data_IF_392775494983
#
_entry.id   IF_392775494983
#
_cell.length_a   1.000
_cell.length_b   1.000
_cell.length_c   1.000
_cell.angle_alpha   90.00
_cell.angle_beta   90.00
_cell.angle_gamma   90.00
#
_symmetry.space_group_name_H-M   'P 1'
#
loop_
_entity.id
_entity.type
_entity.pdbx_description
1 polymer ?
#
# COMPACT_ATOMS: atom_id res chain seq x y z
N UNK A 1 13.62 -11.11 5.81
CA UNK A 1 14.71 -10.59 6.33
C UNK A 1 14.09 -10.45 7.85
N UNK A 2 13.31 -9.31 8.46
CA UNK A 2 12.84 -9.39 10.03
C UNK A 2 13.31 -10.63 10.87
N UNK A 3 12.31 -11.88 10.48
CA UNK A 3 11.97 -12.80 11.34
C UNK A 3 13.37 -13.56 11.45
N UNK A 4 14.10 -13.88 10.01
CA UNK A 4 15.97 -14.38 9.76
C UNK A 4 16.64 -13.38 11.13
N UNK A 5 16.87 -11.95 11.40
CA UNK A 5 17.39 -11.10 11.62
C UNK A 5 16.86 -11.79 13.86
N UNK A 6 15.79 -11.76 13.89
CA UNK A 6 14.85 -11.83 15.22
C UNK A 6 15.88 -13.15 15.71
N UNK A 7 15.98 -14.45 14.74
CA UNK A 7 16.03 -15.35 15.07
C UNK A 7 17.73 -16.01 15.55
N UNK A 8 18.11 -14.93 14.82
CA UNK A 8 19.96 -15.33 14.48
C UNK A 8 20.54 -14.79 15.73
N UNK A 9 19.62 -13.12 16.31
CA UNK A 9 19.97 -12.50 17.29
C UNK A 9 19.89 -13.12 18.80
N UNK A 10 18.32 -14.00 18.77
CA UNK A 10 17.98 -15.11 19.51
C UNK A 10 18.89 -15.96 19.53
N UNK A 11 20.14 -16.33 19.27
CA UNK A 11 21.11 -17.39 19.15
C UNK A 11 20.88 -18.37 18.15
N UNK A 12 19.97 -18.34 17.53
CA UNK A 12 19.03 -19.71 16.28
C UNK A 12 20.29 -19.34 14.79
N UNK A 13 20.88 -20.09 14.95
CA UNK A 13 21.56 -19.99 13.23
C UNK A 13 21.41 -21.22 12.52
N UNK A 14 19.85 -21.23 11.93
CA UNK A 14 18.91 -22.12 10.85
C UNK A 14 18.23 -21.65 10.20
N UNK A 15 19.06 -22.11 8.67
CA UNK A 15 18.04 -21.67 7.18
C UNK A 15 16.95 -22.14 7.05
N UNK A 16 16.55 -23.09 8.14
CA UNK A 16 15.62 -24.05 7.45
C UNK A 16 14.15 -23.64 8.59
N UNK A 17 14.60 -22.89 9.62
CA UNK A 17 13.69 -22.45 10.54
C UNK A 17 13.05 -21.19 9.90
N UNK A 18 11.68 -21.65 10.28
CA UNK A 18 10.33 -20.72 10.26
C UNK A 18 9.51 -21.10 8.45
N UNK A 19 9.61 -19.40 7.91
CA UNK A 19 8.29 -20.04 6.75
C UNK A 19 9.04 -20.52 5.62
N UNK A 20 7.79 -21.78 4.93
CA UNK A 20 8.37 -21.59 3.39
C UNK A 20 8.72 -20.41 2.49
N UNK A 21 9.92 -20.34 2.13
CA UNK A 21 10.40 -19.19 1.46
C UNK A 21 10.10 -19.40 -0.35
N UNK A 22 9.71 -18.42 -1.21
CA UNK A 22 9.98 -18.96 -2.63
C UNK A 22 10.08 -17.36 -3.45
N UNK A 23 10.31 -18.11 -4.53
CA UNK A 23 10.77 -17.17 -5.43
C UNK A 23 9.98 -15.70 -5.98
N UNK A 24 9.59 -14.60 -5.93
CA UNK A 24 9.09 -13.91 -6.29
C UNK A 24 8.69 -13.60 -7.64
N UNK A 25 9.63 -13.95 -8.50
CA UNK A 25 9.85 -13.69 -9.94
C UNK A 25 8.59 -15.13 -10.46
N UNK A 26 8.18 -14.30 -11.59
CA UNK A 26 6.74 -15.06 -12.03
C UNK A 26 5.19 -14.97 -10.87
N UNK A 27 5.16 -14.60 -9.74
CA UNK A 27 4.20 -13.66 -8.96
C UNK A 27 3.51 -12.65 -9.41
N UNK A 28 2.22 -12.72 -8.86
CA UNK A 28 1.10 -11.93 -9.51
C UNK A 28 1.35 -10.58 -8.23
N UNK A 29 1.71 -9.28 -8.63
CA UNK A 29 1.18 -8.58 -7.57
C UNK A 29 -0.48 -7.39 -8.25
N UNK A 30 -1.24 -7.57 -7.01
CA UNK A 30 -2.45 -6.93 -7.55
C UNK A 30 -1.97 -5.30 -6.73
N UNK A 31 -2.42 -4.27 -7.27
CA UNK A 31 -2.25 -3.33 -7.26
C UNK A 31 -3.48 -2.63 -7.45
N UNK A 32 -4.39 -2.18 -6.02
CA UNK A 32 -5.28 -1.59 -5.85
C UNK A 32 -5.65 -0.11 -5.63
N UNK A 33 -5.79 0.67 -6.59
CA UNK A 33 -5.78 2.03 -7.43
C UNK A 33 -4.21 2.09 -8.14
N UNK A 34 -4.61 2.82 -8.78
CA UNK A 34 -3.37 3.11 -9.38
C UNK A 34 -3.05 4.79 -10.01
N UNK A 35 -2.53 5.74 -8.66
CA UNK A 35 -2.44 7.15 -8.73
C UNK A 35 -0.04 6.73 -9.32
N UNK A 36 -0.13 8.04 -8.72
CA UNK A 36 1.41 8.19 -8.61
C UNK A 36 2.75 7.18 -7.93
N UNK A 37 2.34 6.74 -7.03
CA UNK A 37 3.15 5.45 -6.47
C UNK A 37 2.79 4.63 -7.73
N UNK A 38 2.03 3.56 -7.48
CA UNK A 38 1.95 2.48 -8.03
C UNK A 38 2.45 2.63 -9.54
N UNK A 39 2.62 4.08 -10.16
CA UNK A 39 3.61 4.05 -11.31
C UNK A 39 4.43 4.17 -11.51
N UNK A 40 5.28 4.70 -10.05
CA UNK A 40 6.65 4.76 -9.93
C UNK A 40 7.03 2.79 -9.40
N UNK A 41 6.39 2.38 -8.75
CA UNK A 41 6.58 1.07 -8.41
C UNK A 41 6.57 0.04 -9.90
N UNK A 42 5.65 0.31 -10.66
CA UNK A 42 5.77 -0.41 -11.66
C UNK A 42 7.33 -0.89 -12.60
N UNK A 43 8.61 0.30 -13.05
CA UNK A 43 9.19 -0.62 -13.19
C UNK A 43 10.41 -1.07 -12.72
N UNK A 44 10.39 -1.34 -10.96
CA UNK A 44 10.55 -2.14 -9.83
C UNK A 44 10.10 -3.30 -10.08
N UNK A 45 9.02 -3.07 -10.34
CA UNK A 45 8.16 -4.37 -9.95
C UNK A 45 8.44 -5.46 -11.27
N UNK A 46 8.50 -5.00 -12.42
CA UNK A 46 8.77 -5.70 -13.43
C UNK A 46 9.85 -6.01 -13.38
N UNK A 47 11.01 -5.19 -13.17
CA UNK A 47 12.82 -5.76 -13.02
C UNK A 47 12.94 -6.97 -12.11
N UNK A 48 12.33 -7.06 -11.12
CA UNK A 48 11.58 -8.03 -10.10
C UNK A 48 11.08 -9.47 -10.81
N UNK A 49 10.54 -9.32 -11.58
CA UNK A 49 10.27 -10.59 -12.45
C UNK A 49 8.70 -10.66 -12.46
N UNK A 50 7.81 -9.43 -11.48
CA UNK A 50 6.58 -9.65 -10.95
C UNK A 50 5.89 -9.55 -12.24
N UNK A 51 4.21 -10.48 -12.40
CA UNK A 51 2.91 -10.09 -12.98
C UNK A 51 2.49 -8.78 -11.93
N UNK A 52 1.74 -8.11 -13.00
CA UNK A 52 1.03 -6.39 -12.44
C UNK A 52 0.05 -6.49 -12.73
N UNK A 53 -1.08 -6.77 -11.80
CA UNK A 53 -2.66 -6.65 -12.48
C UNK A 53 -2.98 -5.74 -11.58
N UNK A 54 -4.12 -4.58 -12.11
CA UNK A 54 -5.00 -3.48 -11.12
C UNK A 54 -6.10 -3.62 -11.64
N UNK A 55 -6.65 -3.32 -9.89
CA UNK A 55 -8.09 -2.66 -9.85
C UNK A 55 -8.01 -1.34 -9.66
N UNK A 56 -7.93 -0.16 -10.78
CA UNK A 56 -8.55 0.77 -10.84
C UNK A 56 -9.93 1.18 -11.86
N UNK A 57 -11.08 1.83 -11.19
CA UNK A 57 -12.21 1.87 -11.58
C UNK A 57 -12.36 2.99 -12.59
N UNK A 58 -11.32 4.03 -12.63
CA UNK A 58 -11.67 5.14 -13.54
C UNK A 58 -10.27 5.07 -14.41
N UNK A 59 -9.69 3.91 -14.39
CA UNK A 59 -8.55 3.64 -15.77
C UNK A 59 -8.99 2.80 -16.76
N UNK A 60 -9.05 3.05 -18.01
CA UNK A 60 -8.95 2.01 -18.84
C UNK A 60 -7.99 1.02 -18.83
N UNK A 61 -8.37 -0.37 -19.47
CA UNK A 61 -7.55 -1.12 -20.05
C UNK A 61 -6.20 -0.93 -20.76
N UNK A 62 -6.52 0.06 -21.60
CA UNK A 62 -5.66 0.21 -22.73
C UNK A 62 -4.45 1.46 -21.83
N UNK A 63 -5.17 2.58 -20.72
CA UNK A 63 -3.94 3.06 -20.49
C UNK A 63 -3.28 2.40 -19.33
N UNK A 64 -3.86 1.43 -18.45
CA UNK A 64 -2.54 0.36 -17.71
C UNK A 64 -1.66 -0.56 -18.69
N UNK A 65 -2.11 -0.31 -19.88
CA UNK A 65 -1.39 -1.54 -20.91
C UNK A 65 0.11 -0.66 -21.26
N UNK A 66 -0.77 0.80 -21.69
CA UNK A 66 0.95 1.82 -21.75
C UNK A 66 2.34 1.46 -20.57
N UNK A 67 1.58 1.34 -19.08
CA UNK A 67 2.48 0.98 -18.39
C UNK A 67 2.80 -0.41 -17.80
N UNK A 68 2.05 -1.55 -19.44
CA UNK A 68 2.36 -2.83 -19.23
C UNK A 68 1.92 -3.72 -18.11
N UNK A 69 1.06 -3.21 -17.36
CA UNK A 69 0.02 -3.77 -16.01
C UNK A 69 -1.59 -4.83 -16.84
N UNK A 70 -1.28 -5.41 -16.40
CA UNK A 70 -3.33 -5.75 -16.83
C UNK A 70 -3.77 -5.38 -15.81
N UNK A 71 -5.47 -5.24 -16.63
CA UNK A 71 -6.25 -4.75 -15.80
C UNK A 71 -7.32 -5.92 -15.21
N UNK A 72 -7.48 -5.74 -13.93
CA UNK A 72 -8.78 -6.15 -13.25
C UNK A 72 -9.91 -5.99 -13.36
N UNK A 73 -11.28 -6.45 -13.66
CA UNK A 73 -12.76 -5.55 -13.91
C UNK A 73 -12.95 -5.32 -12.71
N UNK A 74 -13.11 -6.26 -11.50
CA UNK A 74 -12.89 -6.24 -10.01
C UNK A 74 -12.58 -6.46 -9.22
N UNK A 75 -12.22 -6.03 -7.76
CA UNK A 75 -11.49 -6.01 -6.95
C UNK A 75 -11.37 -7.72 -7.05
N UNK A 76 -12.55 -8.31 -6.49
CA UNK A 76 -12.59 -9.60 -6.31
C UNK A 76 -11.69 -10.52 -7.25
N UNK A 77 -11.78 -10.68 -8.42
CA UNK A 77 -10.77 -10.89 -9.33
C UNK A 77 -9.15 -10.85 -8.83
N UNK A 78 -8.40 -9.43 -8.83
CA UNK A 78 -7.35 -8.64 -8.57
C UNK A 78 -6.82 -9.68 -6.77
N UNK A 79 -7.94 -10.03 -5.62
CA UNK A 79 -7.75 -10.60 -4.50
C UNK A 79 -7.49 -11.89 -5.22
N UNK A 80 -8.07 -12.36 -5.94
CA UNK A 80 -8.00 -14.10 -6.17
C UNK A 80 -6.59 -14.55 -6.83
N UNK A 81 -6.65 -13.63 -7.84
CA UNK A 81 -5.26 -13.78 -8.58
C UNK A 81 -4.09 -13.86 -8.10
N UNK A 82 -3.90 -12.73 -7.56
CA UNK A 82 -2.72 -12.11 -6.54
C UNK A 82 -2.01 -12.68 -5.34
N UNK A 83 -0.87 -12.66 -5.70
CA UNK A 83 0.40 -13.66 -4.30
C UNK A 83 0.49 -12.12 -3.33
N UNK A 84 0.51 -11.18 -3.82
CA UNK A 84 0.79 -9.60 -2.97
C UNK A 84 -0.43 -8.97 -3.44
N UNK A 85 -0.81 -8.16 -2.24
CA UNK A 85 -1.78 -7.08 -2.53
C UNK A 85 -1.71 -5.89 -2.09
N UNK A 86 -1.33 -5.25 -2.69
CA UNK A 86 -0.98 -3.48 -2.05
C UNK A 86 -1.72 -2.44 -2.78
N UNK A 87 -2.14 -2.21 -1.26
CA UNK A 87 -3.24 -1.16 -1.67
C UNK A 87 -2.79 0.65 -1.85
N UNK A 88 -3.32 1.28 -2.98
CA UNK A 88 -2.73 2.65 -3.25
C UNK A 88 -3.91 3.68 -3.17
N UNK A 89 -5.13 3.23 -2.47
CA UNK A 89 -5.91 3.99 -2.42
C UNK A 89 -6.32 5.29 -1.44
N UNK A 90 -6.89 6.42 -1.44
CA UNK A 90 -7.07 7.46 -0.72
C UNK A 90 -8.20 6.73 0.50
N UNK A 91 -8.20 7.15 1.87
CA UNK A 91 -9.48 7.33 2.38
C UNK A 91 -10.54 7.95 1.85
N UNK A 92 -11.58 7.49 1.15
CA UNK A 92 -13.04 7.99 1.03
C UNK A 92 -13.94 7.25 1.79
N UNK A 93 -14.91 8.03 2.45
CA UNK A 93 -15.87 7.43 3.12
C UNK A 93 -16.71 7.21 2.21
N UNK A 94 -17.34 5.74 2.60
CA UNK A 94 -18.58 5.40 1.93
C UNK A 94 -17.96 4.33 0.57
N UNK A 95 -16.61 4.69 0.02
CA UNK A 95 -16.23 4.14 -1.36
C UNK A 95 -14.64 3.58 -0.58
N UNK A 96 -13.84 3.89 0.29
CA UNK A 96 -12.63 2.81 0.80
C UNK A 96 -12.36 2.61 2.25
N UNK A 97 -13.61 3.23 2.78
CA UNK A 97 -13.25 2.65 4.34
C UNK A 97 -14.09 1.68 4.36
N UNK A 98 -13.12 0.56 5.01
CA UNK A 98 -13.02 -0.89 5.43
C UNK A 98 -13.10 -1.47 3.98
N UNK A 99 -12.89 -1.33 2.77
CA UNK A 99 -12.66 -1.67 1.16
C UNK A 99 -11.93 -3.22 1.44
N UNK A 100 -11.24 -3.60 2.55
CA UNK A 100 -10.84 -5.18 2.49
C UNK A 100 -11.28 -5.15 4.09
N UNK A 101 -12.00 -5.77 3.89
CA UNK A 101 -12.52 -6.40 5.13
C UNK A 101 -12.75 -8.30 4.75
N UNK A 102 -13.46 -8.71 6.16
CA UNK A 102 -13.60 -10.06 6.03
C UNK A 102 -14.09 -11.00 4.78
N UNK A 103 -14.92 -10.19 3.96
CA UNK A 103 -14.98 -10.87 2.77
C UNK A 103 -14.12 -11.02 1.89
N UNK A 104 -13.43 -9.80 1.88
CA UNK A 104 -12.18 -9.60 0.69
C UNK A 104 -11.03 -10.44 1.12
N UNK A 105 -10.87 -10.40 2.37
CA UNK A 105 -9.53 -11.33 3.26
C UNK A 105 -9.69 -12.33 2.75
N UNK A 106 -10.83 -13.08 2.77
CA UNK A 106 -11.04 -14.78 2.19
C UNK A 106 -11.22 -15.12 0.92
N UNK A 107 -11.02 -13.72 -0.19
CA UNK A 107 -10.81 -14.21 -1.37
C UNK A 107 -9.63 -14.30 -1.27
N UNK A 108 -8.50 -13.90 -0.73
CA UNK A 108 -7.25 -14.12 -0.90
C UNK A 108 -6.48 -15.32 -0.68
N UNK A 109 -5.82 -15.50 -1.92
CA UNK A 109 -4.95 -16.24 -1.58
C UNK A 109 -4.16 -17.02 -0.14
N UNK A 110 -4.31 -18.13 0.21
CA UNK A 110 -3.74 -18.47 1.93
C UNK A 110 -2.24 -18.48 1.65
N UNK A 111 -1.50 -18.72 0.74
CA UNK A 111 0.12 -17.88 0.44
C UNK A 111 0.22 -16.54 0.50
N UNK A 112 -1.15 -15.55 0.13
CA UNK A 112 -0.84 -14.35 -0.42
C UNK A 112 -0.07 -13.20 1.02
N UNK A 113 0.13 -12.20 0.87
CA UNK A 113 0.31 -11.05 1.36
C UNK A 113 -0.36 -9.93 1.11
N UNK A 114 -0.47 -9.61 2.15
CA UNK A 114 -1.34 -7.88 2.36
C UNK A 114 -0.52 -7.21 2.62
N UNK A 115 -0.54 -5.52 1.74
CA UNK A 115 0.46 -4.51 2.28
C UNK A 115 -0.34 -3.30 2.37
N UNK A 116 -0.41 -2.40 3.36
CA UNK A 116 -1.09 -1.50 3.46
C UNK A 116 0.21 -0.21 3.82
N UNK A 117 0.29 0.61 2.68
CA UNK A 117 1.10 1.93 2.98
C UNK A 117 0.26 3.30 2.39
N UNK A 118 -1.13 2.79 2.49
CA UNK A 118 -1.77 3.60 1.78
C UNK A 118 -2.81 4.83 3.52
N UNK A 119 -4.00 3.96 4.14
CA UNK A 119 -4.42 4.17 5.34
C UNK A 119 -5.07 3.07 5.74
N UNK A 120 -5.12 3.18 7.51
CA UNK A 120 -5.15 2.10 8.26
C UNK A 120 -6.63 1.57 7.65
N UNK A 121 -8.03 2.63 8.00
CA UNK A 121 -9.24 2.44 7.72
C UNK A 121 -9.40 1.99 6.63
N UNK A 122 -8.50 1.77 5.66
CA UNK A 122 -8.88 1.36 4.07
C UNK A 122 -9.01 -0.80 4.53
N UNK A 123 -8.59 -0.96 5.26
CA UNK A 123 -8.66 -2.06 6.12
C UNK A 123 -9.58 -2.26 7.16
N UNK A 124 -10.78 -3.04 7.21
CA UNK A 124 -10.70 -3.78 8.68
C UNK A 124 -9.99 -4.23 9.31
N UNK A 125 -9.21 -3.40 10.46
CA UNK A 125 -8.25 -3.97 11.49
C UNK A 125 -8.37 -5.42 12.07
N UNK A 126 -9.98 -5.51 12.68
CA UNK A 126 -10.44 -6.73 13.71
C UNK A 126 -10.31 -7.71 12.66
N UNK A 127 -10.99 -7.54 11.44
CA UNK A 127 -10.68 -8.69 10.06
C UNK A 127 -9.73 -9.06 9.85
N UNK A 128 -8.76 -8.03 9.51
CA UNK A 128 -6.90 -8.41 9.61
C UNK A 128 -6.79 -9.45 10.61
N UNK A 129 -6.80 -8.98 11.54
CA UNK A 129 -6.17 -9.65 12.90
C UNK A 129 -6.53 -11.39 12.85
N UNK A 130 -7.97 -11.21 12.75
CA UNK A 130 -8.67 -12.60 12.56
C UNK A 130 -8.09 -13.32 11.55
N UNK A 131 -7.93 -12.53 10.27
CA UNK A 131 -7.66 -13.68 8.97
C UNK A 131 -5.98 -13.90 9.07
N UNK A 132 -5.13 -13.12 9.62
CA UNK A 132 -3.98 -13.58 10.16
C UNK A 132 -3.46 -14.53 10.99
N UNK A 133 -4.47 -14.79 12.27
CA UNK A 133 -4.75 -15.82 13.03
C UNK A 133 -5.03 -16.91 12.69
N UNK A 134 -6.18 -17.05 12.04
CA UNK A 134 -6.96 -17.65 11.50
C UNK A 134 -6.22 -18.49 10.57
N UNK A 135 -5.05 -18.04 9.60
CA UNK A 135 -4.54 -18.26 8.51
C UNK A 135 -5.32 -18.14 7.45
N UNK A 136 -5.72 -17.37 7.04
CA UNK A 136 -6.60 -16.84 5.59
C UNK A 136 -5.85 -16.49 4.54
N UNK A 137 -4.85 -15.53 5.04
CA UNK A 137 -3.51 -15.08 4.53
C UNK A 137 -2.16 -15.74 5.00
N UNK A 138 -1.17 -15.35 4.42
CA UNK A 138 -0.38 -15.69 5.37
C UNK A 138 0.51 -15.06 5.97
N UNK A 139 0.55 -13.57 5.61
CA UNK A 139 0.88 -12.60 6.58
C UNK A 139 0.83 -10.85 5.73
N UNK A 140 1.09 -10.17 6.66
CA UNK A 140 0.88 -8.54 6.17
C UNK A 140 1.82 -7.46 6.29
N UNK A 141 2.43 -6.77 5.38
CA UNK A 141 2.98 -5.48 5.80
C UNK A 141 2.36 -4.26 6.16
N UNK A 142 2.37 -3.49 7.18
CA UNK A 142 1.45 -2.47 7.40
C UNK A 142 2.39 -1.32 8.17
N UNK A 143 2.32 -0.19 7.36
CA UNK A 143 2.44 0.95 7.78
C UNK A 143 1.77 1.81 8.29
N UNK A 144 0.49 1.40 8.43
CA UNK A 144 -0.55 2.44 9.02
C UNK A 144 -1.60 1.48 9.80
N UNK A 145 -2.06 1.94 10.62
CA UNK A 145 -3.38 1.24 11.56
C UNK A 145 -4.38 1.95 11.68
N UNK A 146 -5.67 1.65 11.28
CA UNK A 146 -6.89 2.46 11.73
C UNK A 146 -7.26 3.47 12.97
N UNK A 147 -5.99 3.21 13.78
CA UNK A 147 -6.32 4.40 15.07
C UNK A 147 -4.47 4.87 15.26
N UNK A 148 -4.22 5.33 14.81
CA UNK A 148 -2.64 6.06 15.18
C UNK A 148 -2.75 6.66 16.50
N UNK A 149 -3.96 6.96 16.66
CA UNK A 149 -3.89 8.41 17.84
C UNK A 149 -3.38 7.51 18.85
N UNK A 150 -3.82 6.25 19.65
CA UNK A 150 -3.78 5.41 20.33
C UNK A 150 -2.31 4.22 20.28
N UNK A 151 -1.83 4.41 19.13
CA UNK A 151 -0.42 3.63 18.86
C UNK A 151 -0.34 1.96 19.51
N UNK A 152 -2.02 1.91 19.60
CA UNK A 152 -2.48 0.31 19.53
C UNK A 152 -2.98 -0.23 19.15
N UNK A 153 -2.71 -1.33 18.51
CA UNK A 153 -2.86 -2.19 17.17
C UNK A 153 -2.63 -4.37 18.21
N UNK A 154 -3.86 -4.76 17.99
CA UNK A 154 -3.62 -6.27 17.88
C UNK A 154 -2.66 -7.09 17.05
N UNK A 155 -2.09 -6.13 16.14
CA UNK A 155 -1.69 -6.50 14.47
C UNK A 155 0.49 -6.61 15.22
N UNK A 156 0.86 -5.89 16.83
CA UNK A 156 1.50 -5.81 16.83
C UNK A 156 2.17 -7.13 17.45
N UNK A 157 1.09 -8.35 17.94
CA UNK A 157 1.31 -9.00 18.99
C UNK A 157 1.75 -10.55 17.87
N UNK A 158 1.57 -10.19 16.35
CA UNK A 158 1.23 -10.82 15.53
C UNK A 158 2.79 -11.34 14.56
N UNK A 159 3.40 -12.72 14.92
CA UNK A 159 4.73 -12.53 14.13
C UNK A 159 4.53 -12.69 12.35
N UNK A 160 3.57 -13.13 11.81
CA UNK A 160 2.98 -13.02 10.45
C UNK A 160 3.24 -11.79 10.01
N UNK A 161 3.52 -10.47 10.78
CA UNK A 161 3.28 -9.01 10.26
C UNK A 161 4.38 -8.10 10.27
N UNK A 162 4.90 -7.42 9.46
CA UNK A 162 6.01 -6.43 9.29
C UNK A 162 5.56 -4.91 9.09
N UNK A 163 5.47 -4.42 10.21
CA UNK A 163 4.81 -3.02 10.76
C UNK A 163 6.04 -1.63 11.26
N UNK A 164 5.28 -0.84 10.06
CA UNK A 164 6.18 0.33 10.25
C UNK A 164 5.27 1.68 11.14
N UNK A 165 6.05 2.74 11.62
CA UNK A 165 5.05 3.77 12.07
C UNK A 165 4.92 4.89 11.06
N UNK A 166 3.72 4.51 10.00
CA UNK A 166 3.48 5.72 9.09
C UNK A 166 5.05 6.05 8.50
N UNK A 167 5.79 5.40 8.43
CA UNK A 167 7.37 5.87 7.60
C UNK A 167 7.47 5.69 6.24
N UNK A 168 6.76 5.23 5.57
CA UNK A 168 6.89 4.67 4.37
C UNK A 168 6.71 6.02 3.54
N UNK A 169 6.67 7.39 3.63
CA UNK A 169 7.58 8.63 3.34
C UNK A 169 8.39 9.28 3.41
N UNK A 170 8.96 8.70 4.67
CA UNK A 170 10.06 9.12 5.84
C UNK A 170 11.75 9.01 5.05
N UNK A 171 12.00 10.16 4.74
CA UNK A 171 13.24 10.70 4.17
C UNK A 171 13.72 12.10 3.99
N UNK A 172 14.89 12.40 4.07
CA UNK A 172 15.56 13.87 3.96
C UNK A 172 15.36 14.68 2.68
N UNK A 173 14.75 13.41 2.03
CA UNK A 173 14.78 13.83 0.21
C UNK A 173 13.45 14.47 0.40
N UNK A 174 12.64 13.50 0.87
CA UNK A 174 11.18 13.69 1.22
C UNK A 174 10.53 14.77 1.74
N UNK A 175 11.14 14.91 2.91
CA UNK A 175 11.01 16.43 4.10
C UNK A 175 11.87 17.70 3.38
N UNK A 176 12.77 17.98 2.78
CA UNK A 176 13.32 18.81 1.61
C UNK A 176 12.22 19.27 0.73
N UNK A 177 11.98 18.20 -0.61
CA UNK A 177 10.70 18.39 -1.45
C UNK A 177 9.73 18.90 -1.04
N UNK A 178 9.19 18.46 0.18
CA UNK A 178 7.85 18.47 0.50
C UNK A 178 7.88 20.10 0.79
N UNK A 179 8.79 20.46 1.38
CA UNK A 179 9.25 22.18 1.89
C UNK A 179 9.45 22.85 0.71
N UNK A 180 10.38 22.79 0.07
CA UNK A 180 10.72 22.80 -1.40
C UNK A 180 9.67 23.34 -1.99
N UNK A 181 8.47 22.43 -2.50
CA UNK A 181 7.58 22.94 -3.37
C UNK A 181 6.63 23.58 -2.57
N UNK A 182 6.12 23.24 -0.71
CA UNK A 182 5.47 24.89 -0.28
C UNK A 182 5.91 26.21 -0.39
N UNK A 183 7.24 26.23 -0.57
CA UNK A 183 7.40 27.85 -0.73
C UNK A 183 7.30 28.21 -2.25
N UNK A 184 7.53 27.25 -3.15
CA UNK A 184 7.49 27.14 -4.21
C UNK A 184 5.77 27.71 -4.97
N UNK A 185 4.95 26.90 -3.85
CA UNK A 185 3.86 27.47 -4.21
C UNK A 185 3.59 28.70 -3.73
N UNK A 186 3.78 28.99 -2.60
CA UNK A 186 3.45 30.35 -1.89
C UNK A 186 4.45 31.47 -2.80
N UNK A 187 5.17 31.34 -3.24
CA UNK A 187 6.23 32.43 -4.11
C UNK A 187 5.43 32.59 -5.37
N UNK A 188 4.62 31.53 -6.15
CA UNK A 188 3.84 31.42 -7.04
C UNK A 188 2.54 32.74 -6.84
N UNK A 189 2.25 32.55 -5.38
CA UNK A 189 0.84 33.16 -5.10
C UNK A 189 1.09 34.18 -4.87
N UNK A 190 1.99 34.95 -4.01
CA UNK A 190 2.60 35.67 -3.30
C UNK A 190 3.22 36.98 -4.71
N UNK A 191 4.05 37.01 -5.41
CA UNK A 191 4.82 37.10 -6.19
C UNK A 191 4.58 37.49 -7.40
N UNK A 192 4.08 36.17 -7.98
CA UNK A 192 3.70 36.00 -9.45
C UNK A 192 2.22 36.06 -9.75
N UNK A 193 1.36 36.17 -8.59
CA UNK A 193 -0.23 36.37 -8.73
C UNK A 193 -0.28 34.95 -8.93
N UNK A 194 -0.12 34.11 -9.42
CA UNK A 194 -0.49 32.72 -10.07
C UNK A 194 -1.24 31.78 -8.94
N UNK A 195 -2.61 31.63 -9.43
CA UNK A 195 -2.76 29.94 -9.03
C UNK A 195 -1.95 29.28 -8.70
N UNK A 196 -1.76 29.08 -7.43
CA UNK A 196 -0.96 27.56 -7.06
C UNK A 196 -1.88 26.14 -7.69
N UNK A 197 -0.52 25.40 -7.94
CA UNK A 197 -1.19 24.20 -9.01
C UNK A 197 -1.89 22.75 -7.72
N UNK A 198 -1.27 23.14 -6.36
CA UNK A 198 -2.02 22.22 -5.28
C UNK A 198 -3.10 22.92 -4.56
N UNK A 199 -3.45 23.52 -4.91
CA UNK A 199 -4.82 23.74 -4.23
C UNK A 199 -5.66 22.95 -4.19
N UNK A 200 -6.01 23.22 -2.67
CA UNK A 200 -6.94 21.90 -2.07
C UNK A 200 -8.33 22.77 -2.37
N UNK A 201 -8.56 24.12 -1.99
CA UNK A 201 -9.72 24.58 -2.15
C UNK A 201 -10.28 25.23 -3.48
N UNK A 202 -10.17 24.31 -4.65
CA UNK A 202 -10.86 24.86 -5.94
C UNK A 202 -11.77 25.84 -6.29
N UNK A 203 -12.77 25.91 -4.94
CA UNK A 203 -13.67 26.68 -5.31
C UNK A 203 -13.84 28.26 -4.84
N UNK A 204 -12.73 28.27 -4.29
CA UNK A 204 -11.95 29.98 -3.73
C UNK A 204 -11.87 30.83 -4.91
N UNK A 205 -12.39 31.80 -4.93
CA UNK A 205 -12.00 33.13 -5.73
C UNK A 205 -10.88 33.62 -5.02
N UNK A 206 -9.77 33.95 -6.24
CA UNK A 206 -8.45 34.87 -5.55
C UNK A 206 -9.21 35.94 -6.14
N UNK A 207 -8.99 37.00 -5.23
CA UNK A 207 -8.36 38.52 -5.63
C UNK A 207 -7.21 38.41 -5.83
N UNK A 208 -6.85 39.12 -7.10
CA UNK A 208 -5.47 39.91 -7.03
C UNK A 208 -4.74 40.90 -7.06
#
# INVERSE_FOLDING_TARGET
ITFYDKTVRAGKWDPLLGYKTYRITGKTIGLVFFGEIPKKMVPILKAMGLNILVYAPTKSAEYLAEFGCEKADTLEELLKESDFVSLHCPLIPDVTWHLIGEKELKLMKPEAFLINTARGSVVDEPALVKALKEGWIKGAAIDVIEDETNEVSDLFELENTVITPHAAFVSEDSFYDGRKRCLEQLVMRLSKKVVPTSLVNKDVEFEF
#
